data_IF_240223211485
#
_entry.id   IF_240223211485
#
_cell.length_a   1.000
_cell.length_b   1.000
_cell.length_c   1.000
_cell.angle_alpha   90.00
_cell.angle_beta   90.00
_cell.angle_gamma   90.00
#
_symmetry.space_group_name_H-M   'P 1'
#
loop_
_entity.id
_entity.type
_entity.pdbx_description
1 polymer ?
#
# COMPACT_ATOMS: atom_id res chain seq x y z
N UNK A 1 9.39 23.45 -8.88
CA UNK A 1 10.91 22.68 -8.43
C UNK A 1 10.98 23.88 -7.74
N UNK A 2 12.48 23.30 -6.72
CA UNK A 2 13.12 24.18 -6.08
C UNK A 2 13.85 24.49 -7.30
N UNK A 3 14.84 25.96 -6.65
CA UNK A 3 15.98 26.09 -7.53
C UNK A 3 17.33 25.80 -6.94
N UNK A 4 18.64 25.39 -7.96
CA UNK A 4 19.67 24.69 -6.85
C UNK A 4 20.34 25.91 -6.18
N UNK A 5 21.20 25.35 -5.75
CA UNK A 5 21.90 26.62 -4.73
C UNK A 5 23.07 27.18 -5.80
N UNK A 6 23.28 28.88 -5.23
CA UNK A 6 24.52 29.18 -6.48
C UNK A 6 26.02 29.01 -6.02
N UNK A 7 25.82 28.42 -4.52
CA UNK A 7 27.11 28.14 -4.19
C UNK A 7 27.09 27.24 -3.04
N UNK A 8 28.04 26.36 -3.09
CA UNK A 8 27.75 25.27 -2.27
C UNK A 8 28.94 25.17 -1.37
N UNK A 9 28.60 24.97 0.29
CA UNK A 9 29.74 24.51 1.05
C UNK A 9 31.18 23.65 0.98
N UNK A 10 31.95 23.51 1.03
CA UNK A 10 32.69 22.87 0.96
C UNK A 10 32.31 21.53 2.00
N UNK A 11 32.27 19.99 1.30
CA UNK A 11 32.06 18.83 2.16
C UNK A 11 30.94 18.42 1.51
N UNK A 12 29.70 19.57 1.33
CA UNK A 12 28.57 19.27 0.66
C UNK A 12 27.71 19.24 -0.35
N UNK A 13 26.77 18.78 -0.97
CA UNK A 13 26.43 18.34 -2.01
C UNK A 13 24.77 18.96 -2.01
N UNK A 14 24.49 19.90 -3.16
CA UNK A 14 23.02 20.38 -3.07
C UNK A 14 22.23 19.05 -3.67
N UNK A 15 21.15 18.60 -2.74
CA UNK A 15 20.07 17.55 -3.11
C UNK A 15 19.29 18.29 -4.41
N UNK A 16 18.90 19.54 -5.04
CA UNK A 16 18.16 19.44 -5.84
C UNK A 16 18.80 19.62 -6.80
N UNK A 17 20.12 19.30 -7.25
CA UNK A 17 21.09 19.30 -8.07
C UNK A 17 21.23 17.79 -8.73
N UNK A 18 22.01 17.55 -7.34
CA UNK A 18 21.99 15.94 -7.24
C UNK A 18 20.73 14.83 -7.76
N UNK A 19 19.37 15.04 -7.20
CA UNK A 19 18.09 13.85 -7.42
C UNK A 19 17.73 13.84 -8.88
N UNK A 20 18.26 14.79 -10.04
CA UNK A 20 17.46 15.60 -11.34
C UNK A 20 17.86 14.33 -12.32
N UNK A 21 18.97 13.80 -11.79
CA UNK A 21 19.22 12.57 -12.13
C UNK A 21 18.57 11.46 -12.06
N UNK A 22 18.54 10.88 -10.58
CA UNK A 22 17.63 10.04 -10.06
C UNK A 22 16.14 10.22 -10.37
N UNK A 23 15.51 10.57 -11.56
CA UNK A 23 14.48 10.85 -12.34
C UNK A 23 13.73 9.21 -11.54
N UNK A 24 12.84 8.95 -11.95
CA UNK A 24 11.42 7.54 -11.86
C UNK A 24 12.14 6.90 -13.00
N UNK A 25 12.92 6.15 -13.65
CA UNK A 25 12.84 5.50 -14.75
C UNK A 25 11.91 3.99 -14.58
N UNK A 26 10.95 4.04 -14.69
CA UNK A 26 10.43 2.83 -14.74
C UNK A 26 10.13 2.42 -16.10
N UNK A 27 10.89 1.39 -16.07
CA UNK A 27 11.04 -0.28 -17.39
C UNK A 27 10.42 -1.05 -17.14
N UNK A 28 9.29 -0.90 -17.54
CA UNK A 28 8.21 -2.35 -17.21
C UNK A 28 8.61 -3.53 -17.76
N UNK A 29 8.13 -4.27 -16.55
CA UNK A 29 8.71 -5.80 -16.71
C UNK A 29 7.83 -6.38 -18.03
N UNK A 30 8.41 -7.37 -18.65
CA UNK A 30 7.52 -8.05 -19.63
C UNK A 30 6.16 -8.61 -18.92
N UNK A 31 4.76 -8.76 -19.61
CA UNK A 31 3.88 -8.87 -19.27
C UNK A 31 3.72 -10.31 -18.85
N UNK A 32 3.42 -10.71 -17.72
CA UNK A 32 3.74 -11.86 -16.92
C UNK A 32 2.56 -11.93 -15.46
N UNK A 33 1.00 -11.91 -16.34
CA UNK A 33 0.15 -11.88 -15.39
C UNK A 33 -0.17 -12.79 -14.99
N UNK A 34 0.13 -13.59 -13.68
CA UNK A 34 -0.59 -14.74 -13.37
C UNK A 34 -1.85 -14.46 -12.63
N UNK A 35 -2.29 -15.33 -14.29
CA UNK A 35 -3.91 -15.67 -13.50
C UNK A 35 -4.21 -16.27 -12.09
N UNK A 36 -3.41 -17.30 -12.16
CA UNK A 36 -3.74 -18.37 -11.10
C UNK A 36 -3.65 -17.54 -9.37
N UNK A 37 -2.96 -15.98 -9.65
CA UNK A 37 -2.33 -15.74 -8.60
C UNK A 37 -4.15 -14.55 -8.27
N UNK A 38 -4.39 -14.21 -9.27
CA UNK A 38 -5.53 -13.46 -9.34
C UNK A 38 -6.94 -14.55 -8.84
N UNK A 39 -7.17 -15.33 -9.69
CA UNK A 39 -7.85 -16.44 -9.24
C UNK A 39 -7.92 -16.59 -7.54
N UNK A 40 -7.20 -16.93 -7.18
CA UNK A 40 -6.86 -16.71 -6.10
C UNK A 40 -7.23 -16.26 -5.05
N UNK A 41 -6.83 -14.84 -5.22
CA UNK A 41 -7.04 -13.69 -4.64
C UNK A 41 -7.91 -13.69 -4.18
N UNK A 42 -9.11 -13.47 -5.55
CA UNK A 42 -10.72 -13.21 -5.83
C UNK A 42 -11.15 -14.14 -5.08
N UNK A 43 -11.07 -15.53 -4.62
CA UNK A 43 -11.61 -16.73 -4.44
C UNK A 43 -10.95 -16.14 -2.54
N UNK A 44 -10.14 -15.95 -2.06
CA UNK A 44 -9.78 -15.85 -0.79
C UNK A 44 -10.60 -14.72 -0.33
N UNK A 45 -10.80 -13.55 -0.99
CA UNK A 45 -11.86 -12.02 -0.88
C UNK A 45 -13.13 -12.77 -0.78
N UNK A 46 -13.43 -13.75 -1.34
CA UNK A 46 -15.10 -14.30 -1.32
C UNK A 46 -15.26 -14.94 0.49
N UNK A 47 -13.44 -15.55 0.63
CA UNK A 47 -13.92 -16.60 1.85
C UNK A 47 -13.93 -15.84 3.14
N UNK A 48 -13.00 -14.43 2.41
CA UNK A 48 -12.90 -13.93 4.11
C UNK A 48 -14.15 -12.32 3.76
N UNK A 49 -14.76 -12.80 3.32
CA UNK A 49 -16.21 -11.90 2.71
C UNK A 49 -16.34 -10.79 2.80
N UNK A 50 -15.40 -10.62 1.59
CA UNK A 50 -15.08 -8.83 1.49
C UNK A 50 -15.82 -8.52 0.19
N UNK A 51 -16.04 -7.52 -0.22
CA UNK A 51 -17.15 -7.22 -1.08
C UNK A 51 -16.69 -5.61 -1.81
N UNK A 52 -16.91 -5.71 -3.00
CA UNK A 52 -16.43 -4.15 -3.77
C UNK A 52 -16.74 -3.38 -3.22
N UNK A 53 -16.47 -2.01 -3.15
CA UNK A 53 -16.28 -1.03 -2.96
C UNK A 53 -15.45 -1.28 -0.97
N UNK A 54 -15.77 -2.06 -0.18
CA UNK A 54 -15.23 -2.02 1.07
C UNK A 54 -13.96 -0.98 1.14
N UNK A 55 -13.47 -0.27 2.67
CA UNK A 55 -12.80 -0.17 3.13
C UNK A 55 -12.39 -0.63 3.95
N UNK A 56 -11.10 -1.63 3.96
CA UNK A 56 -10.71 -2.80 4.84
C UNK A 56 -9.54 -2.39 5.67
N UNK A 57 -9.94 -2.28 6.87
CA UNK A 57 -9.03 -2.40 7.61
C UNK A 57 -8.25 -3.78 7.92
N UNK A 58 -6.84 -3.47 7.99
CA UNK A 58 -5.68 -4.68 8.00
C UNK A 58 -4.96 -4.31 9.12
N UNK A 59 -4.51 -5.53 10.01
CA UNK A 59 -3.58 -5.03 11.28
C UNK A 59 -2.21 -6.51 10.57
N UNK A 60 -1.97 -6.11 9.12
CA UNK A 60 -0.94 -6.92 8.51
C UNK A 60 0.24 -7.60 9.52
N UNK A 61 0.44 -7.65 10.96
CA UNK A 61 1.32 -8.13 11.91
C UNK A 61 0.49 -9.26 12.58
N UNK A 62 -0.76 -9.35 12.32
CA UNK A 62 -1.82 -10.51 12.54
C UNK A 62 -1.96 -11.43 11.46
N UNK A 63 -2.05 -11.29 10.31
CA UNK A 63 -1.88 -11.64 8.96
C UNK A 63 -1.04 -12.07 8.00
N UNK A 64 0.21 -13.02 8.84
CA UNK A 64 1.13 -13.54 7.78
C UNK A 64 1.48 -13.72 6.34
N UNK A 65 0.38 -14.09 5.80
CA UNK A 65 0.16 -14.30 4.34
C UNK A 65 -0.35 -12.74 3.63
N UNK A 66 0.47 -12.24 2.82
CA UNK A 66 -0.29 -11.18 1.87
C UNK A 66 -0.85 -11.77 0.89
N UNK A 67 -1.74 -12.50 1.10
CA UNK A 67 -2.89 -13.05 -0.06
C UNK A 67 -4.09 -12.43 0.56
N UNK A 68 -4.13 -12.10 2.43
CA UNK A 68 -5.23 -11.88 3.01
C UNK A 68 -5.33 -10.58 3.37
N UNK A 69 -4.27 -10.03 3.36
CA UNK A 69 -3.86 -8.55 3.50
C UNK A 69 -3.65 -7.47 3.06
N UNK A 70 -3.18 -7.86 1.20
CA UNK A 70 -3.46 -7.28 -0.12
C UNK A 70 -3.80 -8.07 -0.91
N UNK A 71 -3.82 -9.08 -1.59
CA UNK A 71 -4.21 -9.40 -2.81
C UNK A 71 -5.59 -9.28 -3.33
N UNK A 72 -6.30 -10.42 -1.34
CA UNK A 72 -7.71 -10.50 -1.64
C UNK A 72 -8.48 -8.96 -1.63
N UNK A 73 -8.05 -8.19 -0.98
CA UNK A 73 -9.20 -7.13 -0.52
C UNK A 73 -9.01 -6.63 -2.36
N UNK A 74 -7.70 -6.17 -2.82
CA UNK A 74 -7.75 -5.59 -4.11
C UNK A 74 -8.02 -6.45 -5.21
N UNK A 75 -8.11 -8.36 -5.31
CA UNK A 75 -8.79 -8.61 -6.10
C UNK A 75 -10.70 -8.47 -6.22
N UNK A 76 -10.78 -8.59 -4.64
CA UNK A 76 -12.23 -8.45 -4.80
C UNK A 76 -12.91 -6.93 -5.11
N UNK A 77 -12.41 -5.95 -5.34
CA UNK A 77 -12.06 -4.22 -5.59
C UNK A 77 -12.67 -4.09 -4.64
N UNK A 78 -11.79 -3.94 -2.99
CA UNK A 78 -12.25 -3.22 -1.99
C UNK A 78 -10.86 -2.42 -1.90
N UNK A 79 -10.81 -1.48 -1.18
CA UNK A 79 -9.89 -0.56 -0.88
C UNK A 79 -9.22 -0.97 0.68
N UNK A 80 -7.88 -0.64 1.03
CA UNK A 80 -7.09 -0.54 2.13
C UNK A 80 -6.64 0.63 3.09
N UNK A 81 -7.17 0.06 4.32
CA UNK A 81 -6.52 0.86 5.40
C UNK A 81 -4.87 0.00 5.79
N UNK A 82 -3.78 -0.10 5.60
CA UNK A 82 -2.89 -1.54 6.02
C UNK A 82 -2.05 -0.71 7.20
N UNK A 83 -2.26 -1.35 8.31
CA UNK A 83 -1.30 -0.58 9.70
C UNK A 83 -0.20 -2.05 9.61
N UNK A 84 0.30 -1.80 10.16
CA UNK A 84 2.12 -2.98 9.97
C UNK A 84 1.93 -3.36 11.94
N UNK A 85 1.15 -2.74 12.50
CA UNK A 85 1.29 -2.54 14.04
C UNK A 85 -0.33 -1.83 14.44
N UNK A 86 -1.34 -2.35 14.54
CA UNK A 86 -2.72 -2.02 14.82
C UNK A 86 -2.61 -1.93 16.42
N UNK A 87 -2.67 -0.35 16.94
CA UNK A 87 -2.36 -0.39 18.40
C UNK A 87 -4.27 -0.06 18.51
N UNK A 88 -5.23 -1.45 19.51
CA UNK A 88 -6.33 -1.60 19.70
C UNK A 88 -6.87 -0.24 20.48
N UNK A 89 -6.43 0.60 21.22
CA UNK A 89 -6.74 1.91 21.45
C UNK A 89 -7.34 2.83 20.64
N UNK A 90 -6.80 2.77 19.57
CA UNK A 90 -6.70 3.90 18.56
C UNK A 90 -7.56 2.91 17.35
N UNK A 91 -8.34 2.01 17.65
CA UNK A 91 -8.93 1.34 16.25
C UNK A 91 -10.40 2.22 15.71
N UNK A 92 -11.35 2.11 16.77
CA UNK A 92 -12.36 3.13 16.71
C UNK A 92 -12.15 4.64 16.29
N UNK A 93 -11.10 5.61 16.83
CA UNK A 93 -10.97 6.66 15.96
C UNK A 93 -10.16 6.65 14.70
N UNK A 94 -9.11 5.15 14.01
CA UNK A 94 -9.16 5.08 12.78
C UNK A 94 -10.25 4.55 12.01
N UNK A 95 -10.94 3.60 12.48
CA UNK A 95 -11.92 3.28 11.58
C UNK A 95 -12.51 4.65 11.14
N UNK A 96 -13.32 5.45 12.16
CA UNK A 96 -14.27 6.65 11.73
C UNK A 96 -13.36 7.26 10.66
N UNK A 97 -11.94 7.59 11.00
CA UNK A 97 -11.13 8.60 9.92
C UNK A 97 -11.00 7.83 8.52
N UNK A 98 -11.10 7.11 8.63
CA UNK A 98 -10.65 6.18 6.77
C UNK A 98 -11.87 5.83 6.78
N UNK A 99 -13.25 5.97 6.53
CA UNK A 99 -14.40 5.46 7.05
C UNK A 99 -14.43 3.95 6.71
N UNK A 100 -13.82 2.90 7.35
CA UNK A 100 -13.98 1.66 7.76
C UNK A 100 -15.11 1.00 7.23
N UNK A 101 -15.09 -0.14 6.55
CA UNK A 101 -16.41 -0.61 6.25
C UNK A 101 -16.30 -2.33 6.97
N UNK A 102 -15.07 -2.73 6.74
CA UNK A 102 -14.84 -4.10 7.47
C UNK A 102 -13.70 -4.06 7.96
N UNK A 103 -13.64 -4.66 9.13
CA UNK A 103 -12.26 -4.66 9.84
C UNK A 103 -11.92 -6.21 9.30
N UNK A 104 -10.11 -6.39 9.25
CA UNK A 104 -9.34 -7.55 9.19
C UNK A 104 -8.43 -7.00 10.31
N UNK A 105 -8.82 -7.21 11.49
CA UNK A 105 -7.61 -6.78 12.80
C UNK A 105 -7.85 -7.97 13.81
#
# INVERSE_FOLDING_TARGET
>A
MALPMRTVPSGFVDYVTEVRTFGDHFTPYANQADRGLVERAAARAADLGLKAGDRVLVDAAKHPDPLDWLLAPLAGGATLVLCGALDPAKLDGRSVAEKVTTQLV
#
